data_IF_599156921084
#
_entry.id   IF_599156921084
#
_cell.length_a   1.000
_cell.length_b   1.000
_cell.length_c   1.000
_cell.angle_alpha   90.00
_cell.angle_beta   90.00
_cell.angle_gamma   90.00
#
_symmetry.space_group_name_H-M   'P 1'
#
loop_
_entity.id
_entity.type
_entity.pdbx_description
1 polymer ?
#
# COMPACT_ATOMS: atom_id res chain seq x y z
N UNK A 1 -1.75 4.31 47.31
CA UNK A 1 -0.93 4.18 46.55
C UNK A 1 -0.34 3.43 45.42
N UNK A 2 0.38 4.51 44.53
CA UNK A 2 0.54 4.38 43.24
C UNK A 2 2.30 4.68 43.25
N UNK A 3 2.80 3.55 43.34
CA UNK A 3 4.14 3.26 43.39
C UNK A 3 4.78 3.03 41.80
N UNK A 4 5.18 3.62 41.53
CA UNK A 4 6.05 3.64 40.13
C UNK A 4 7.76 4.29 39.90
N UNK A 5 8.14 2.94 40.41
CA UNK A 5 9.89 3.05 40.04
C UNK A 5 9.99 2.75 38.16
N UNK A 6 10.44 3.85 37.92
CA UNK A 6 11.12 3.98 36.62
C UNK A 6 12.11 4.10 36.08
N UNK A 7 13.15 2.56 36.07
CA UNK A 7 14.56 2.20 35.66
C UNK A 7 14.13 2.27 34.01
N UNK A 8 15.06 3.68 33.43
CA UNK A 8 14.45 3.20 31.85
C UNK A 8 15.21 1.95 30.61
N UNK A 9 14.72 2.69 29.59
CA UNK A 9 15.62 1.91 28.35
C UNK A 9 14.88 3.08 26.89
N UNK A 10 15.90 3.91 26.75
CA UNK A 10 15.44 4.77 25.60
C UNK A 10 15.62 3.98 24.23
N UNK A 11 14.60 3.65 24.01
CA UNK A 11 14.31 3.13 22.22
C UNK A 11 13.37 3.97 21.63
N UNK A 12 14.01 4.65 20.41
CA UNK A 12 13.28 5.64 19.65
C UNK A 12 12.25 4.65 18.85
N UNK A 13 11.12 4.80 19.75
CA UNK A 13 9.87 3.90 18.89
C UNK A 13 8.73 5.16 19.00
N UNK A 14 8.21 4.84 17.46
CA UNK A 14 6.73 5.79 17.11
C UNK A 14 5.47 5.90 17.88
N UNK A 15 4.89 7.21 18.40
CA UNK A 15 4.13 6.74 19.45
C UNK A 15 3.09 5.66 19.56
N UNK A 16 2.50 5.58 18.28
CA UNK A 16 1.38 4.17 17.85
C UNK A 16 2.08 2.69 18.53
N UNK A 17 3.61 2.74 18.44
CA UNK A 17 3.74 1.31 19.04
C UNK A 17 3.99 0.90 20.40
N UNK A 18 3.99 1.73 20.86
CA UNK A 18 4.23 2.38 22.88
C UNK A 18 2.22 1.64 23.09
N UNK A 19 0.94 1.97 22.34
CA UNK A 19 0.24 2.25 22.85
C UNK A 19 -0.26 0.30 22.54
N UNK A 20 0.01 -0.29 21.10
CA UNK A 20 -0.22 -1.29 20.94
C UNK A 20 -0.02 -2.52 21.91
N UNK A 21 1.69 -2.17 22.58
CA UNK A 21 1.97 -3.24 23.58
C UNK A 21 1.12 -2.93 24.58
N UNK A 22 0.28 -2.15 25.30
CA UNK A 22 -0.44 -2.46 26.49
C UNK A 22 -1.82 -3.17 25.72
N UNK A 23 -2.15 -3.24 24.35
CA UNK A 23 -3.42 -3.60 24.03
C UNK A 23 -3.11 -5.36 23.90
N UNK A 24 -1.86 -5.76 23.77
CA UNK A 24 -1.91 -6.99 23.69
C UNK A 24 -1.09 -8.07 25.02
N UNK A 25 -1.11 -7.53 25.94
CA UNK A 25 -0.57 -7.79 27.06
C UNK A 25 -1.99 -8.63 27.86
N UNK A 26 -3.10 -8.05 28.08
CA UNK A 26 -4.49 -8.82 28.55
C UNK A 26 -5.16 -9.79 27.79
N UNK A 27 -4.84 -9.96 26.36
CA UNK A 27 -5.46 -11.33 25.49
C UNK A 27 -5.15 -10.65 24.20
N UNK A 28 -6.13 -11.57 23.07
CA UNK A 28 -5.70 -11.49 22.04
C UNK A 28 -5.78 -9.65 21.21
N UNK A 29 -4.85 -9.84 20.45
CA UNK A 29 -4.74 -8.85 19.65
C UNK A 29 -4.74 -8.34 18.39
N UNK A 30 -5.49 -7.47 17.42
CA UNK A 30 -6.01 -7.60 16.31
C UNK A 30 -5.75 -6.50 15.99
N UNK A 31 -4.52 -6.03 14.99
CA UNK A 31 -4.52 -4.93 14.27
C UNK A 31 -5.26 -4.30 13.64
N UNK A 32 -5.41 -3.04 13.38
CA UNK A 32 -6.24 -2.34 12.55
C UNK A 32 -6.19 -3.36 10.73
N UNK A 33 -7.55 -2.90 10.45
CA UNK A 33 -7.05 -3.68 8.83
C UNK A 33 -6.43 -2.05 8.11
N UNK A 34 -5.81 -2.30 6.76
CA UNK A 34 -5.42 -1.76 6.11
C UNK A 34 -5.12 -2.27 4.65
N UNK A 35 -5.13 -1.47 3.78
CA UNK A 35 -4.68 -1.29 2.49
C UNK A 35 -3.08 -1.89 2.51
N UNK A 36 -3.31 -3.48 1.83
CA UNK A 36 -2.29 -4.23 1.44
C UNK A 36 -1.47 -4.20 0.14
N UNK A 37 -1.76 -3.20 -0.78
CA UNK A 37 -1.27 -2.96 -2.06
C UNK A 37 -0.49 -1.66 -1.39
N UNK A 38 -0.94 -0.75 0.03
CA UNK A 38 0.28 0.35 -0.28
C UNK A 38 1.64 0.38 -0.21
N UNK A 39 2.15 0.68 -0.76
CA UNK A 39 4.22 0.28 -0.59
C UNK A 39 4.45 -1.06 -1.13
N UNK A 40 3.91 -1.61 -1.81
CA UNK A 40 4.09 -2.96 -2.21
C UNK A 40 3.93 -3.34 -4.34
N UNK A 41 3.73 -1.44 -4.33
CA UNK A 41 3.58 -1.30 -5.58
C UNK A 41 4.43 -2.40 -6.69
N UNK A 42 6.15 -3.21 -6.50
CA UNK A 42 6.93 -3.57 -6.67
C UNK A 42 7.04 -5.41 -6.34
N UNK A 43 5.64 -5.37 -5.65
CA UNK A 43 5.23 -6.76 -5.35
C UNK A 43 4.18 -7.49 -6.17
N UNK A 44 3.35 -6.63 -6.93
CA UNK A 44 2.47 -6.61 -7.70
C UNK A 44 2.45 -7.53 -8.97
N UNK A 45 1.99 -8.41 -9.22
CA UNK A 45 2.56 -9.11 -10.32
C UNK A 45 1.24 -9.56 -11.68
N UNK A 46 1.45 -8.93 -12.72
CA UNK A 46 0.40 -9.41 -13.75
C UNK A 46 0.69 -10.69 -14.25
N UNK A 47 -0.51 -11.51 -14.59
CA UNK A 47 0.29 -12.52 -15.78
C UNK A 47 0.18 -11.61 -16.94
N UNK A 48 -0.62 -10.75 -17.36
CA UNK A 48 -0.85 -10.36 -18.53
C UNK A 48 -0.76 -8.69 -18.20
N UNK A 49 -0.23 -8.23 -19.80
CA UNK A 49 -0.34 -6.54 -19.63
C UNK A 49 -0.70 -6.24 -21.13
N UNK A 50 -1.47 -5.52 -20.84
CA UNK A 50 -1.71 -4.70 -23.10
C UNK A 50 -0.65 -3.81 -22.88
N UNK A 51 -0.20 -3.11 -24.16
CA UNK A 51 0.30 -1.92 -24.49
C UNK A 51 2.18 -2.56 -24.21
N UNK A 52 2.22 -3.38 -24.10
CA UNK A 52 4.11 -3.67 -23.41
C UNK A 52 5.13 -3.55 -24.48
N UNK A 53 4.85 -3.99 -25.56
CA UNK A 53 5.38 -4.09 -27.18
C UNK A 53 4.85 -3.16 -28.12
N UNK A 54 3.89 -3.09 -28.06
CA UNK A 54 3.36 -1.53 -28.74
C UNK A 54 2.55 -0.86 -28.50
N UNK A 55 1.94 -0.16 -28.62
CA UNK A 55 0.71 0.60 -28.42
C UNK A 55 -1.01 -0.35 -28.89
N UNK A 56 -1.63 -0.73 -28.01
CA UNK A 56 -2.71 -1.45 -28.07
C UNK A 56 -4.25 -0.83 -27.90
N UNK A 57 -5.21 -0.93 -28.42
CA UNK A 57 -6.41 -0.15 -28.89
C UNK A 57 -7.30 -1.14 -28.20
N UNK A 58 -8.01 -0.45 -27.42
CA UNK A 58 -9.12 -0.79 -26.33
C UNK A 58 -10.33 -0.15 -26.09
N UNK A 59 -11.64 -0.50 -25.86
CA UNK A 59 -12.87 -0.20 -25.91
C UNK A 59 -12.83 0.18 -24.81
N UNK A 60 -13.77 1.51 -23.88
CA UNK A 60 -14.01 1.32 -22.98
C UNK A 60 -15.41 1.31 -22.67
N UNK A 61 -16.27 1.38 -21.60
CA UNK A 61 -17.59 0.72 -21.37
C UNK A 61 -18.76 1.82 -21.91
N UNK A 62 -17.88 2.89 -21.92
CA UNK A 62 -18.82 4.11 -22.87
C UNK A 62 -18.80 4.27 -23.97
N UNK A 63 -18.24 3.53 -25.15
CA UNK A 63 -17.73 3.52 -26.42
C UNK A 63 -16.82 4.40 -26.79
N UNK A 64 -15.88 4.27 -26.27
CA UNK A 64 -14.51 5.08 -26.46
C UNK A 64 -13.26 4.35 -26.62
N UNK A 65 -12.77 4.46 -27.78
CA UNK A 65 -11.48 3.74 -28.22
C UNK A 65 -10.54 4.85 -28.09
N UNK A 66 -9.54 3.52 -26.88
CA UNK A 66 -8.58 4.35 -26.20
C UNK A 66 -7.20 3.25 -26.44
N UNK A 67 -6.19 3.81 -26.51
CA UNK A 67 -5.01 2.89 -27.02
C UNK A 67 -4.19 3.22 -25.39
N UNK A 68 -3.95 1.80 -25.05
CA UNK A 68 -2.58 1.47 -24.11
C UNK A 68 -1.29 2.00 -24.76
N UNK A 69 -0.69 3.16 -23.42
CA UNK A 69 0.84 3.47 -24.07
C UNK A 69 2.20 2.28 -23.78
N UNK A 70 2.84 2.37 -24.21
CA UNK A 70 3.76 1.53 -24.31
C UNK A 70 4.71 1.97 -22.62
N UNK A 71 4.96 0.86 -21.86
CA UNK A 71 5.13 0.94 -20.21
C UNK A 71 6.27 2.03 -20.31
N UNK A 72 6.93 2.86 -21.04
CA UNK A 72 7.79 3.82 -20.84
C UNK A 72 7.41 5.38 -20.99
N UNK A 73 6.27 5.65 -21.45
CA UNK A 73 5.21 7.13 -21.56
C UNK A 73 4.24 6.97 -20.88
N UNK A 74 4.25 5.58 -18.96
CA UNK A 74 3.09 5.82 -17.87
C UNK A 74 3.38 7.62 -17.39
N UNK A 75 4.37 8.80 -17.99
CA UNK A 75 4.22 9.62 -17.18
C UNK A 75 3.41 11.07 -18.34
N UNK A 76 3.43 10.35 -19.41
CA UNK A 76 2.34 10.85 -20.64
C UNK A 76 0.87 10.72 -20.08
N UNK A 77 -0.24 11.77 -19.64
CA UNK A 77 -1.63 11.13 -19.35
C UNK A 77 -2.15 11.27 -20.63
N UNK A 78 -2.10 10.02 -21.73
CA UNK A 78 -2.80 9.96 -23.06
C UNK A 78 -4.15 9.79 -22.28
N UNK A 79 -5.32 10.68 -22.76
CA UNK A 79 -6.51 9.77 -22.95
C UNK A 79 -6.85 8.77 -23.38
N UNK A 80 -7.69 8.43 -22.79
CA UNK A 80 -8.99 8.47 -23.77
C UNK A 80 -9.36 10.05 -24.36
#
# INVERSE_FOLDING_TARGET
MKNKGSSGAKYLSAPWVLDAQGACSHGACYPPAGDLLLGRAHLLRASSTCGLSRPETYCTPHGEVCSSPPSTLLNLASGC
#
